data_IF_990113858816
#
_entry.id   IF_990113858816
#
_cell.length_a   1.000
_cell.length_b   1.000
_cell.length_c   1.000
_cell.angle_alpha   90.00
_cell.angle_beta   90.00
_cell.angle_gamma   90.00
#
_symmetry.space_group_name_H-M   'P 1'
#
loop_
_entity.id
_entity.type
_entity.pdbx_description
1 polymer ?
#
# COMPACT_ATOMS: atom_id res chain seq x y z
N UNK A 1 -29.88 -13.50 13.89
CA UNK A 1 -28.79 -13.55 14.64
C UNK A 1 -28.77 -14.37 15.63
N UNK A 2 -27.75 -15.35 15.52
CA UNK A 2 -27.81 -16.56 16.42
C UNK A 2 -27.86 -15.85 17.87
N UNK A 3 -28.88 -16.15 18.90
CA UNK A 3 -27.89 -16.82 20.41
C UNK A 3 -27.94 -17.48 21.22
N UNK A 4 -27.40 -17.74 21.95
CA UNK A 4 -27.73 -19.50 22.93
C UNK A 4 -28.90 -19.39 22.64
N UNK A 5 -29.48 -21.00 23.65
CA UNK A 5 -30.91 -21.26 23.89
C UNK A 5 -31.15 -21.50 25.32
N UNK A 6 -31.76 -21.73 26.00
CA UNK A 6 -32.18 -22.23 27.54
C UNK A 6 -32.04 -23.58 27.13
N UNK A 7 -31.12 -24.18 28.57
CA UNK A 7 -30.90 -25.98 28.70
C UNK A 7 -29.93 -26.21 27.09
N UNK A 8 -28.90 -25.31 26.37
CA UNK A 8 -28.13 -25.95 25.61
C UNK A 8 -26.95 -26.01 25.94
N UNK A 9 -26.00 -27.15 25.60
CA UNK A 9 -24.53 -27.39 25.94
C UNK A 9 -24.01 -26.20 25.53
N UNK A 10 -23.00 -25.92 26.23
CA UNK A 10 -21.90 -24.91 25.84
C UNK A 10 -21.57 -25.61 24.72
N UNK A 11 -21.27 -25.32 23.34
CA UNK A 11 -21.22 -25.01 21.98
C UNK A 11 -20.04 -23.84 21.63
N UNK A 12 -18.49 -24.13 21.33
CA UNK A 12 -17.15 -23.40 20.86
C UNK A 12 -17.34 -23.67 19.74
N UNK A 13 -17.63 -22.13 18.71
CA UNK A 13 -17.04 -22.60 17.32
C UNK A 13 -16.11 -22.01 17.18
N UNK A 14 -15.02 -22.34 16.18
CA UNK A 14 -13.54 -21.19 15.74
C UNK A 14 -13.83 -21.09 13.83
N UNK A 15 -13.96 -20.03 13.36
CA UNK A 15 -13.37 -19.95 11.96
C UNK A 15 -12.17 -19.28 11.82
N UNK A 16 -11.36 -19.33 11.42
CA UNK A 16 -10.26 -18.77 10.63
C UNK A 16 -10.22 -18.95 9.14
N UNK A 17 -9.29 -17.63 8.43
CA UNK A 17 -9.21 -17.67 7.26
C UNK A 17 -7.68 -16.80 7.33
N UNK A 18 -7.32 -17.48 6.42
CA UNK A 18 -5.96 -16.39 5.50
C UNK A 18 -6.22 -16.38 4.24
N UNK A 19 -6.32 -15.23 3.63
CA UNK A 19 -6.24 -14.89 2.12
C UNK A 19 -4.87 -13.89 1.97
N UNK A 20 -5.51 -14.04 0.82
CA UNK A 20 -3.90 -13.06 -0.44
C UNK A 20 -4.14 -12.88 -1.71
N UNK A 21 -4.56 -11.51 -1.61
CA UNK A 21 -5.39 -10.65 -2.91
C UNK A 21 -3.78 -10.13 -3.67
N UNK A 22 -4.55 -10.42 -4.74
CA UNK A 22 -3.54 -9.40 -6.17
C UNK A 22 -4.23 -8.59 -6.73
N UNK A 23 -3.47 -7.57 -7.37
CA UNK A 23 -3.84 -6.25 -8.57
C UNK A 23 -4.67 -7.49 -9.79
N UNK A 24 -5.46 -7.04 -10.01
CA UNK A 24 -6.57 -7.62 -10.56
C UNK A 24 -6.50 -6.86 -12.09
N UNK A 25 -5.50 -5.25 -12.41
CA UNK A 25 -5.23 -4.88 -13.79
C UNK A 25 -3.78 -4.98 -13.93
N UNK A 26 -3.04 -4.73 -14.52
CA UNK A 26 -1.68 -5.16 -15.30
C UNK A 26 -1.11 -4.25 -13.96
N UNK A 27 0.09 -4.51 -13.98
CA UNK A 27 0.96 -4.08 -13.09
C UNK A 27 2.62 -3.43 -14.28
N UNK A 28 2.41 -4.07 -15.83
CA UNK A 28 3.60 -3.55 -16.39
C UNK A 28 3.87 -2.52 -16.67
N UNK A 29 4.15 -1.69 -16.32
CA UNK A 29 4.63 -0.27 -16.18
C UNK A 29 5.89 -0.23 -17.33
N UNK A 30 5.74 1.02 -18.23
CA UNK A 30 7.11 1.60 -18.81
C UNK A 30 8.32 1.86 -18.04
N UNK A 31 9.04 0.47 -17.75
CA UNK A 31 10.44 0.90 -16.89
C UNK A 31 11.85 1.09 -17.93
N UNK A 32 11.73 1.73 -18.62
CA UNK A 32 12.57 2.26 -19.62
C UNK A 32 12.47 3.90 -19.74
N UNK A 33 13.88 4.10 -18.85
CA UNK A 33 13.72 5.52 -18.86
C UNK A 33 13.80 6.34 -20.21
N UNK A 34 14.28 5.98 -21.57
CA UNK A 34 14.52 6.76 -22.55
C UNK A 34 12.91 6.66 -22.78
N UNK A 35 11.90 5.93 -22.83
CA UNK A 35 11.00 6.09 -23.31
C UNK A 35 9.43 7.09 -22.18
N UNK A 36 10.02 6.42 -21.40
CA UNK A 36 9.51 7.37 -20.17
C UNK A 36 9.35 8.95 -20.59
N UNK A 37 10.67 9.12 -20.44
CA UNK A 37 11.62 10.77 -20.84
C UNK A 37 10.72 10.89 -22.14
N UNK A 38 10.89 10.12 -23.12
CA UNK A 38 10.30 10.92 -24.42
C UNK A 38 8.71 10.95 -24.67
N UNK A 39 8.23 10.34 -23.73
CA UNK A 39 6.79 10.49 -23.84
C UNK A 39 6.00 11.58 -22.76
N UNK A 40 7.07 11.73 -21.95
CA UNK A 40 6.54 13.09 -20.76
C UNK A 40 6.75 14.29 -22.23
N UNK A 41 8.34 14.54 -22.50
CA UNK A 41 8.50 15.09 -23.29
C UNK A 41 7.39 16.08 -24.75
N UNK A 42 7.16 14.56 -25.27
CA UNK A 42 6.05 14.75 -26.26
C UNK A 42 4.59 15.36 -25.45
N UNK A 43 4.38 14.97 -24.74
CA UNK A 43 3.59 15.51 -23.93
C UNK A 43 2.95 16.89 -23.93
N UNK A 44 4.17 16.81 -22.72
CA UNK A 44 4.46 18.70 -22.61
C UNK A 44 4.30 19.44 -23.39
N UNK A 45 5.17 18.98 -24.90
CA UNK A 45 5.33 19.80 -25.73
C UNK A 45 4.60 20.29 -26.61
N UNK A 46 3.34 19.12 -26.71
CA UNK A 46 2.28 19.38 -26.90
C UNK A 46 1.30 20.42 -26.75
N UNK A 47 1.47 19.87 -25.34
CA UNK A 47 0.16 21.11 -24.30
C UNK A 47 1.03 22.45 -23.64
N UNK A 48 2.04 22.45 -23.71
CA UNK A 48 3.10 23.73 -22.95
C UNK A 48 3.93 24.58 -24.27
N UNK A 49 4.22 23.65 -24.84
CA UNK A 49 5.65 24.26 -26.12
C UNK A 49 6.99 24.22 -24.86
N UNK A 50 6.61 23.19 -24.23
CA UNK A 50 8.32 23.27 -23.43
C UNK A 50 8.51 21.61 -23.05
N UNK A 51 9.90 21.12 -22.98
CA UNK A 51 9.96 19.65 -22.56
C UNK A 51 9.51 19.70 -21.12
N UNK A 52 9.49 18.22 -20.58
CA UNK A 52 9.47 18.39 -19.09
C UNK A 52 10.72 17.92 -18.99
N UNK A 53 11.43 17.37 -19.06
CA UNK A 53 12.51 17.31 -19.06
C UNK A 53 13.96 18.12 -20.02
N UNK A 54 15.10 18.31 -18.80
CA UNK A 54 16.23 18.71 -19.70
C UNK A 54 17.00 18.54 -20.23
N UNK A 55 16.63 17.03 -20.34
CA UNK A 55 17.78 16.29 -21.06
C UNK A 55 18.17 16.78 -22.53
N UNK A 56 19.61 16.46 -22.82
CA UNK A 56 20.45 16.65 -23.82
C UNK A 56 20.46 15.88 -24.90
N UNK A 57 20.59 15.76 -25.58
CA UNK A 57 20.35 14.63 -27.14
C UNK A 57 21.70 13.55 -26.74
N UNK A 58 22.86 14.20 -26.09
CA UNK A 58 23.99 13.30 -25.26
C UNK A 58 23.23 12.36 -24.13
N UNK A 59 22.26 13.08 -23.16
CA UNK A 59 21.70 12.06 -22.37
C UNK A 59 20.55 11.13 -23.06
N UNK A 60 19.99 11.67 -24.01
CA UNK A 60 18.99 10.48 -24.96
C UNK A 60 19.69 9.42 -25.58
N UNK A 61 20.99 10.11 -25.99
CA UNK A 61 21.85 8.89 -26.85
C UNK A 61 21.97 7.80 -25.35
N UNK A 62 22.53 8.38 -24.49
CA UNK A 62 22.82 7.94 -23.47
C UNK A 62 21.87 6.98 -22.59
N UNK A 63 20.48 7.25 -22.80
CA UNK A 63 19.13 6.76 -22.20
C UNK A 63 19.00 5.62 -23.25
N UNK A 64 18.82 5.83 -24.34
CA UNK A 64 19.09 4.86 -25.75
C UNK A 64 19.72 3.62 -25.65
N UNK A 65 20.97 3.97 -25.42
CA UNK A 65 21.92 2.29 -24.97
C UNK A 65 21.69 1.93 -23.93
N UNK A 66 21.02 2.44 -22.88
CA UNK A 66 20.94 1.47 -21.58
C UNK A 66 19.65 1.22 -21.92
N UNK A 67 18.65 1.07 -22.88
CA UNK A 67 17.41 1.01 -22.65
C UNK A 67 16.91 -0.44 -22.45
N UNK A 68 17.64 -1.44 -22.25
CA UNK A 68 17.47 -2.84 -21.95
C UNK A 68 18.03 -2.92 -20.80
N UNK A 69 18.90 -2.74 -20.26
CA UNK A 69 19.28 -2.77 -19.34
C UNK A 69 18.39 -2.71 -17.79
N UNK A 70 18.05 -3.74 -17.62
CA UNK A 70 17.47 -4.69 -16.59
C UNK A 70 17.64 -4.13 -14.86
N UNK A 71 18.98 -3.74 -14.26
CA UNK A 71 19.69 -3.65 -13.68
C UNK A 71 20.83 -2.58 -13.91
N UNK A 72 21.50 -1.76 -12.90
CA UNK A 72 22.25 -1.15 -13.31
C UNK A 72 23.61 -1.75 -13.51
N UNK A 73 24.84 -0.63 -14.50
CA UNK A 73 25.60 -1.34 -14.80
C UNK A 73 26.69 -0.76 -14.80
N UNK A 74 27.88 -1.11 -13.93
CA UNK A 74 28.79 -0.30 -13.42
C UNK A 74 29.83 0.28 -14.21
N UNK A 75 29.70 -0.50 -15.74
CA UNK A 75 30.64 0.80 -16.73
C UNK A 75 29.41 2.02 -17.17
N UNK A 76 28.29 2.01 -16.94
CA UNK A 76 27.03 3.24 -17.39
C UNK A 76 26.22 3.38 -16.51
N UNK A 77 26.60 4.02 -15.59
CA UNK A 77 25.51 4.00 -14.09
C UNK A 77 24.62 4.66 -14.30
N UNK A 78 23.85 4.56 -13.72
CA UNK A 78 22.06 4.97 -13.94
C UNK A 78 22.52 6.67 -13.33
N UNK A 79 23.15 6.69 -12.43
CA UNK A 79 23.37 8.45 -12.18
C UNK A 79 24.63 8.90 -12.25
N UNK A 80 25.31 9.55 -13.49
CA UNK A 80 26.58 10.48 -13.26
C UNK A 80 26.09 12.15 -12.91
N UNK A 81 27.25 12.57 -12.64
CA UNK A 81 27.48 14.02 -12.72
C UNK A 81 27.93 14.43 -14.14
N UNK A 82 27.36 15.79 -13.78
CA UNK A 82 27.75 16.52 -14.94
C UNK A 82 27.67 18.02 -14.82
N UNK A 83 28.45 18.97 -15.14
CA UNK A 83 28.53 20.54 -15.11
C UNK A 83 27.70 21.05 -15.94
N UNK A 84 26.21 21.59 -15.63
CA UNK A 84 25.50 22.20 -16.05
C UNK A 84 25.14 23.66 -15.96
N UNK A 85 24.89 24.48 -16.45
CA UNK A 85 24.44 25.86 -15.69
C UNK A 85 25.47 26.66 -15.17
N UNK A 86 26.79 25.92 -15.19
CA UNK A 86 27.87 26.45 -13.95
C UNK A 86 27.87 25.73 -12.74
N UNK A 87 27.11 24.85 -12.64
CA UNK A 87 26.82 24.02 -11.52
C UNK A 87 27.40 22.44 -11.99
N UNK A 88 27.83 21.83 -10.69
CA UNK A 88 28.06 20.13 -10.79
C UNK A 88 26.35 19.27 -10.29
N UNK A 89 25.43 18.86 -10.97
CA UNK A 89 24.47 18.16 -10.65
C UNK A 89 24.46 17.10 -11.04
N UNK A 90 24.04 15.94 -10.51
CA UNK A 90 22.96 14.66 -10.99
C UNK A 90 22.17 14.44 -11.69
N UNK A 91 22.46 14.00 -13.01
CA UNK A 91 21.84 13.19 -14.26
C UNK A 91 21.10 11.95 -14.04
N UNK A 92 20.04 11.63 -14.53
CA UNK A 92 19.76 10.82 -13.93
C UNK A 92 19.49 9.71 -15.32
N UNK A 93 20.50 8.86 -15.37
CA UNK A 93 19.49 7.62 -16.84
C UNK A 93 19.45 6.82 -16.11
N UNK A 94 18.46 5.98 -15.66
CA UNK A 94 17.99 4.59 -14.82
C UNK A 94 17.21 4.36 -16.32
N UNK A 95 16.91 3.10 -15.53
CA UNK A 95 15.71 2.33 -16.19
C UNK A 95 14.81 1.48 -14.62
N UNK A 96 14.42 2.56 -14.01
CA UNK A 96 13.69 2.21 -12.72
C UNK A 96 12.21 1.72 -12.57
N UNK A 97 12.40 0.54 -12.03
CA UNK A 97 10.63 0.16 -11.61
C UNK A 97 10.24 0.81 -10.12
N UNK A 98 9.63 2.22 -10.62
CA UNK A 98 8.94 2.48 -9.52
C UNK A 98 7.98 1.77 -8.64
N UNK A 99 6.86 1.43 -9.72
CA UNK A 99 5.60 -0.02 -9.11
C UNK A 99 6.13 -0.74 -8.34
N UNK A 100 6.91 -1.82 -8.50
CA UNK A 100 7.80 -2.75 -7.41
C UNK A 100 9.24 -2.24 -6.81
N UNK A 101 8.96 -1.06 -6.95
CA UNK A 101 9.99 -0.66 -5.44
C UNK A 101 8.57 -0.14 -4.90
N UNK A 102 7.59 0.58 -4.60
CA UNK A 102 6.55 1.35 -3.90
C UNK A 102 5.33 0.26 -3.38
N UNK A 103 5.38 -0.90 -3.92
CA UNK A 103 4.04 -1.64 -3.81
C UNK A 103 4.61 -2.76 -3.94
N UNK A 104 3.36 -3.99 -2.97
CA UNK A 104 3.58 -5.23 -2.92
C UNK A 104 2.81 -5.71 -4.22
N UNK A 105 2.91 -6.81 -4.18
CA UNK A 105 1.59 -7.44 -5.34
C UNK A 105 0.58 -8.70 -4.85
N UNK A 106 0.77 -8.88 -3.56
CA UNK A 106 0.13 -9.49 -2.71
C UNK A 106 -0.27 -8.76 -1.26
N UNK A 107 -1.57 -9.12 -0.81
CA UNK A 107 -2.01 -8.27 0.20
C UNK A 107 -2.76 -9.05 1.47
N UNK A 108 -1.89 -9.69 2.34
CA UNK A 108 -2.24 -10.62 3.28
C UNK A 108 -3.23 -10.43 4.06
N UNK A 109 -4.82 -10.95 4.66
CA UNK A 109 -5.52 -10.78 5.37
C UNK A 109 -5.91 -12.14 6.29
N UNK A 110 -5.71 -11.70 7.60
CA UNK A 110 -5.64 -12.68 8.58
C UNK A 110 -7.38 -12.23 9.16
N UNK A 111 -7.95 -13.29 9.40
CA UNK A 111 -9.47 -13.34 10.12
C UNK A 111 -9.86 -14.51 10.92
N UNK A 112 -10.08 -14.31 12.16
CA UNK A 112 -10.27 -15.04 13.24
C UNK A 112 -11.58 -15.02 14.37
N UNK A 113 -12.47 -15.60 14.20
CA UNK A 113 -13.41 -15.52 15.05
C UNK A 113 -14.11 -16.93 15.64
N UNK A 114 -14.21 -16.05 16.96
CA UNK A 114 -14.43 -17.54 18.45
C UNK A 114 -15.72 -17.02 18.72
N UNK A 115 -16.83 -18.18 18.85
CA UNK A 115 -18.22 -17.66 19.32
C UNK A 115 -18.41 -19.24 19.77
N UNK A 116 -19.04 -18.53 21.22
CA UNK A 116 -19.44 -19.61 22.62
C UNK A 116 -20.74 -19.41 22.86
N UNK A 117 -21.38 -19.91 22.50
CA UNK A 117 -23.18 -20.07 23.19
C UNK A 117 -23.57 -20.99 23.85
N UNK A 118 -24.55 -20.76 24.97
CA UNK A 118 -25.11 -21.86 25.57
C UNK A 118 -26.00 -21.48 26.53
N UNK A 119 -26.65 -22.45 27.49
CA UNK A 119 -27.30 -22.22 28.35
C UNK A 119 -27.92 -23.17 29.71
N UNK A 120 -28.00 -22.74 30.78
CA UNK A 120 -28.77 -23.41 31.71
C UNK A 120 -30.35 -23.33 31.90
N UNK A 121 -31.42 -23.70 32.68
CA UNK A 121 -32.38 -23.49 32.18
C UNK A 121 -32.90 -21.72 32.83
N UNK A 122 -32.33 -20.87 33.04
CA UNK A 122 -32.68 -19.61 33.72
C UNK A 122 -31.87 -18.81 33.32
N UNK A 123 -30.15 -19.33 32.23
CA UNK A 123 -29.82 -18.40 31.64
C UNK A 123 -28.98 -18.47 30.03
N UNK A 124 -29.38 -18.28 29.41
CA UNK A 124 -28.92 -18.13 27.78
C UNK A 124 -28.00 -17.05 27.39
N UNK A 125 -26.61 -17.77 27.09
CA UNK A 125 -25.59 -16.32 26.82
C UNK A 125 -24.58 -16.82 25.41
N UNK A 126 -24.44 -16.05 24.92
CA UNK A 126 -23.68 -15.57 23.32
C UNK A 126 -22.33 -14.88 23.73
N UNK A 127 -21.19 -15.30 23.64
CA UNK A 127 -20.37 -14.65 23.39
C UNK A 127 -19.21 -14.75 22.70
N UNK A 128 -18.82 -13.63 21.29
CA UNK A 128 -18.09 -13.58 20.56
C UNK A 128 -17.06 -12.54 20.21
N UNK A 129 -15.75 -12.92 19.49
CA UNK A 129 -15.01 -12.22 18.96
C UNK A 129 -14.46 -12.62 17.86
N UNK A 130 -13.95 -11.39 17.35
CA UNK A 130 -13.07 -11.57 15.99
C UNK A 130 -11.94 -10.44 16.06
N UNK A 131 -11.04 -11.14 15.76
CA UNK A 131 -9.71 -10.55 14.89
C UNK A 131 -9.94 -10.50 13.80
N UNK A 132 -9.65 -9.15 12.67
CA UNK A 132 -9.20 -9.18 11.66
C UNK A 132 -7.70 -8.21 11.38
N UNK A 133 -7.22 -8.46 10.59
CA UNK A 133 -5.94 -7.91 10.56
C UNK A 133 -5.82 -8.26 8.64
N UNK A 134 -5.69 -6.89 8.26
CA UNK A 134 -4.84 -6.64 6.60
C UNK A 134 -3.71 -5.75 6.29
N UNK A 135 -3.03 -6.21 5.76
CA UNK A 135 -1.78 -5.66 5.38
C UNK A 135 -2.09 -4.63 4.41
N UNK A 136 -1.66 -3.57 4.06
CA UNK A 136 -1.79 -2.73 2.86
C UNK A 136 -0.87 -3.54 1.67
N UNK A 137 -0.48 -2.63 0.61
CA UNK A 137 0.16 -2.70 -0.67
C UNK A 137 1.45 -1.83 -0.93
N UNK A 138 1.55 -1.20 0.13
CA UNK A 138 3.25 -0.32 0.44
C UNK A 138 4.05 -1.32 1.28
N UNK A 139 5.58 -0.80 0.33
CA UNK A 139 6.28 -1.96 0.63
C UNK A 139 7.13 -1.15 1.43
N UNK A 140 7.30 0.41 1.51
CA UNK A 140 8.43 0.63 1.85
C UNK A 140 8.07 1.03 3.71
N UNK A 141 6.83 1.55 3.67
CA UNK A 141 6.11 1.56 5.11
C UNK A 141 4.57 0.97 4.74
N UNK A 142 4.52 -0.08 5.62
CA UNK A 142 3.55 -0.87 5.24
C UNK A 142 2.03 -0.43 6.05
N UNK A 143 0.97 0.01 5.03
CA UNK A 143 -0.15 0.24 6.13
C UNK A 143 -0.65 -1.42 6.40
N UNK A 144 -1.55 -0.93 7.80
CA UNK A 144 -1.74 -2.66 8.16
C UNK A 144 -2.90 -1.77 8.86
N UNK A 145 -4.07 -2.54 8.42
CA UNK A 145 -5.92 -2.19 9.50
C UNK A 145 -5.40 -3.78 10.03
N UNK A 146 -6.31 -2.80 11.42
CA UNK A 146 -6.40 -4.39 12.58
C UNK A 146 -8.19 -3.85 13.05
N UNK A 147 -9.22 -4.60 13.27
CA UNK A 147 -10.28 -4.55 14.23
C UNK A 147 -10.72 -5.49 14.77
N UNK A 148 -10.76 -4.82 16.18
CA UNK A 148 -11.42 -6.22 17.25
C UNK A 148 -12.74 -5.89 17.13
N UNK A 149 -13.81 -6.94 17.26
CA UNK A 149 -14.48 -6.83 17.83
C UNK A 149 -15.40 -7.88 18.72
N UNK A 150 -15.87 -7.79 20.03
CA UNK A 150 -16.33 -8.35 20.98
C UNK A 150 -17.96 -8.39 21.33
N UNK A 151 -18.64 -9.40 21.25
CA UNK A 151 -20.50 -9.26 21.74
C UNK A 151 -20.43 -10.08 22.16
N UNK A 152 -21.54 -9.65 23.37
CA UNK A 152 -22.09 -10.30 24.76
C UNK A 152 -23.62 -10.45 24.56
N UNK A 153 -24.11 -11.33 24.73
CA UNK A 153 -25.86 -11.34 24.44
C UNK A 153 -26.00 -12.20 25.72
N UNK A 154 -26.64 -12.06 26.53
CA UNK A 154 -27.16 -12.72 27.86
C UNK A 154 -28.78 -12.44 28.03
N UNK A 155 -29.53 -13.25 28.34
CA UNK A 155 -30.44 -13.24 28.68
C UNK A 155 -30.92 -14.56 29.92
N UNK A 156 -31.71 -13.55 30.74
CA UNK A 156 -31.82 -14.51 31.78
C UNK A 156 -33.25 -14.00 32.42
N UNK A 157 -34.23 -15.44 32.67
CA UNK A 157 -35.14 -15.04 33.56
C UNK A 157 -34.97 -15.42 35.25
N UNK A 158 -35.25 -14.37 35.59
CA UNK A 158 -34.79 -14.15 37.05
C UNK A 158 -36.07 -14.57 37.97
N UNK A 159 -37.55 -14.86 37.44
CA UNK A 159 -38.37 -14.70 37.84
C UNK A 159 -39.51 -15.54 36.42
N UNK A 160 -40.40 -15.91 36.75
CA UNK A 160 -41.65 -15.96 35.80
C UNK A 160 -42.22 -14.89 34.99
N UNK A 161 -41.97 -13.95 35.47
CA UNK A 161 -42.56 -12.87 35.16
C UNK A 161 -41.66 -11.44 34.72
N UNK A 162 -39.89 -12.16 35.11
CA UNK A 162 -39.53 -11.21 34.90
C UNK A 162 -38.20 -11.52 34.10
N UNK A 163 -37.69 -11.20 33.04
CA UNK A 163 -36.56 -11.28 32.07
C UNK A 163 -35.72 -10.44 32.03
N UNK A 164 -34.40 -10.82 32.39
CA UNK A 164 -33.70 -9.53 31.66
C UNK A 164 -33.05 -10.01 30.88
N UNK A 165 -32.86 -9.14 29.65
CA UNK A 165 -31.69 -9.69 28.54
C UNK A 165 -30.81 -7.64 27.47
N UNK A 166 -29.63 -8.77 27.72
CA UNK A 166 -28.35 -7.33 27.97
C UNK A 166 -27.88 -7.98 26.26
N UNK A 167 -27.80 -6.99 25.29
CA UNK A 167 -26.59 -7.22 24.06
C UNK A 167 -25.38 -6.53 23.56
N UNK A 168 -24.44 -6.56 24.47
CA UNK A 168 -23.12 -5.59 24.39
C UNK A 168 -22.22 -6.29 23.42
N UNK A 169 -22.01 -5.16 22.45
CA UNK A 169 -21.11 -5.00 21.34
C UNK A 169 -19.48 -3.52 21.74
N UNK A 170 -18.42 -4.61 21.49
CA UNK A 170 -17.20 -3.45 21.97
C UNK A 170 -16.54 -3.62 20.24
N UNK A 171 -15.92 -2.87 19.52
CA UNK A 171 -15.50 -2.76 18.42
C UNK A 171 -14.52 -1.52 18.17
N UNK A 172 -13.27 -1.62 18.25
CA UNK A 172 -12.24 -1.00 18.30
C UNK A 172 -11.18 -1.75 16.48
N UNK A 173 -11.14 -0.03 16.08
CA UNK A 173 -10.19 -0.01 14.85
C UNK A 173 -9.02 0.57 14.93
N UNK A 174 -7.99 0.26 14.18
CA UNK A 174 -6.27 0.59 14.39
C UNK A 174 -6.36 0.73 12.66
N UNK A 175 -5.73 1.73 12.17
CA UNK A 175 -5.28 2.42 10.91
C UNK A 175 -4.01 2.42 11.17
N UNK A 176 -3.18 1.81 10.74
CA UNK A 176 -1.47 2.17 10.52
C UNK A 176 -1.44 3.14 9.73
N UNK A 177 -1.34 4.63 9.22
CA UNK A 177 -2.03 4.70 7.83
C UNK A 177 0.14 5.40 7.64
N UNK A 178 0.11 5.17 6.12
CA UNK A 178 1.57 5.56 5.47
C UNK A 178 1.12 7.33 5.76
N UNK A 179 2.25 7.55 6.95
CA UNK A 179 2.18 9.14 7.37
C UNK A 179 2.70 10.28 6.39
N UNK A 180 1.47 10.68 5.87
CA UNK A 180 1.66 12.20 4.93
C UNK A 180 0.03 12.92 5.24
N UNK A 181 0.12 14.05 5.07
CA UNK A 181 -1.17 15.01 5.48
C UNK A 181 -1.99 15.40 4.04
N UNK A 182 -1.39 15.16 3.20
CA UNK A 182 -1.74 15.66 1.59
C UNK A 182 -2.02 14.30 0.86
N UNK A 183 -3.67 14.45 1.03
CA UNK A 183 -4.86 13.41 0.03
C UNK A 183 -4.30 13.24 -1.17
N UNK A 184 -3.72 13.97 -1.41
CA UNK A 184 -3.31 14.44 -2.83
C UNK A 184 -2.07 13.54 -3.39
N UNK A 185 -1.38 13.30 -2.20
CA UNK A 185 0.53 13.38 -2.64
C UNK A 185 0.86 11.80 -2.48
N UNK A 186 0.39 11.21 -1.70
CA UNK A 186 1.23 10.04 -1.07
C UNK A 186 1.47 8.89 -2.03
N UNK A 187 0.85 8.40 -2.97
CA UNK A 187 0.89 7.41 -4.27
C UNK A 187 0.79 7.30 -5.08
N UNK A 188 -0.05 8.55 -5.48
CA UNK A 188 -0.18 8.54 -6.65
C UNK A 188 0.86 9.50 -7.41
N UNK A 189 1.28 10.61 -6.65
CA UNK A 189 2.21 11.16 -7.79
C UNK A 189 3.63 10.89 -7.75
N UNK A 190 4.57 9.87 -6.75
CA UNK A 190 5.58 9.20 -7.02
C UNK A 190 4.95 7.93 -8.39
N UNK A 191 3.94 7.25 -8.06
CA UNK A 191 3.95 6.65 -9.19
C UNK A 191 3.85 6.77 -11.08
N UNK A 192 3.02 8.20 -10.82
CA UNK A 192 2.56 8.97 -12.26
C UNK A 192 3.78 9.90 -12.51
N UNK A 193 4.37 10.53 -11.63
CA UNK A 193 5.26 11.62 -12.14
C UNK A 193 6.59 11.27 -11.88
N UNK A 194 7.19 10.29 -11.65
CA UNK A 194 8.08 10.04 -11.19
C UNK A 194 8.73 9.17 -12.86
N UNK A 195 9.68 9.69 -13.40
CA UNK A 195 10.52 9.19 -15.17
C UNK A 195 10.87 8.08 -14.22
N UNK A 196 10.92 6.86 -15.44
CA UNK A 196 11.95 5.79 -14.98
C UNK A 196 13.08 5.76 -15.18
N UNK A 197 13.53 7.35 -15.83
CA UNK A 197 15.18 7.48 -15.72
C UNK A 197 15.87 7.98 -15.01
N UNK A 198 14.53 8.65 -13.58
CA UNK A 198 15.18 8.50 -12.09
C UNK A 198 15.21 7.57 -11.15
N UNK A 199 15.96 8.00 -10.00
CA UNK A 199 15.95 6.78 -8.78
C UNK A 199 15.57 7.30 -7.47
N UNK A 200 15.28 6.69 -6.43
CA UNK A 200 14.79 7.17 -5.41
C UNK A 200 16.10 7.61 -4.64
N UNK A 201 17.10 7.00 -4.76
CA UNK A 201 18.05 7.41 -4.14
C UNK A 201 19.91 7.72 -4.84
N UNK A 202 20.59 9.03 -4.56
CA UNK A 202 21.46 9.24 -5.09
C UNK A 202 22.42 8.44 -4.80
N UNK A 203 23.91 8.37 -5.78
CA UNK A 203 24.60 7.52 -5.32
C UNK A 203 25.65 7.80 -3.91
N UNK A 204 25.48 9.48 -3.32
CA UNK A 204 25.97 10.08 -2.16
C UNK A 204 25.19 9.34 -0.45
N UNK A 205 24.07 8.87 -0.89
CA UNK A 205 22.86 8.59 -0.23
C UNK A 205 22.03 9.14 0.17
N UNK A 206 21.91 10.44 -0.43
CA UNK A 206 20.77 11.18 -0.11
C UNK A 206 19.52 10.95 -1.21
N UNK A 207 18.18 11.35 -0.54
CA UNK A 207 17.05 10.92 -0.95
C UNK A 207 16.97 12.26 -2.92
N UNK A 208 16.63 11.35 -3.63
CA UNK A 208 15.90 12.41 -4.72
C UNK A 208 14.67 12.91 -3.91
N UNK A 209 14.99 14.58 -4.56
CA UNK A 209 14.05 15.21 -4.18
C UNK A 209 12.98 15.57 -5.39
N UNK A 210 11.79 15.75 -5.11
CA UNK A 210 10.76 16.24 -6.50
C UNK A 210 10.88 17.23 -7.22
N UNK A 211 12.15 18.28 -6.89
CA UNK A 211 12.29 19.14 -7.36
C UNK A 211 13.64 18.89 -8.30
N UNK A 212 14.38 18.34 -8.29
CA UNK A 212 15.34 17.20 -9.10
C UNK A 212 14.85 16.59 -9.72
N UNK A 213 12.72 16.01 -9.50
CA UNK A 213 12.83 15.24 -10.67
C UNK A 213 12.06 15.99 -12.22
N UNK A 214 12.07 17.52 -11.42
CA UNK A 214 11.60 18.31 -12.52
C UNK A 214 12.25 19.36 -12.87
N UNK A 215 13.70 19.70 -12.48
CA UNK A 215 14.36 20.44 -12.74
C UNK A 215 16.04 20.15 -13.15
N UNK A 216 15.90 18.92 -13.97
CA UNK A 216 17.28 18.51 -13.93
C UNK A 216 17.54 19.37 -15.29
#
# INVERSE_FOLDING_TARGET
>A
TKSGKYNEKAEVSYNGYFSVSSPTTSTDYETRGYYSAKIADFFMMATQNTPYTSYTEADYKALWERRNDKTENPARPWVVTDRRNGRQQYVYLANFDWYNYLYDDSRPTWDHNINIKGGTKALSYMVSGRYYQQKGVNRIEPDMFKSYNFRVKLQAEIKPWLTIASNTKFFQSNYKYYGYEDEYNNFRKPTLHALASFVPVNPDGTAVSHTSMTQS
#
